data_IF_906047452840
#
_entry.id   IF_906047452840
#
_cell.length_a   1.000
_cell.length_b   1.000
_cell.length_c   1.000
_cell.angle_alpha   90.00
_cell.angle_beta   90.00
_cell.angle_gamma   90.00
#
_symmetry.space_group_name_H-M   'P 1'
#
loop_
_entity.id
_entity.type
_entity.pdbx_description
1 polymer ?
#
# COMPACT_ATOMS: atom_id res chain seq x y z
N UNK A 1 -12.11 48.90 51.93
CA UNK A 1 -10.96 47.76 51.33
C UNK A 1 -11.49 46.33 51.23
N UNK A 2 -12.53 45.69 50.59
CA UNK A 2 -12.86 44.38 50.63
C UNK A 2 -12.43 43.71 49.39
N UNK A 3 -11.58 42.67 50.03
CA UNK A 3 -10.59 41.50 49.07
C UNK A 3 -11.56 40.28 48.64
N UNK A 4 -12.09 40.60 47.34
CA UNK A 4 -12.93 39.41 46.74
C UNK A 4 -11.74 37.99 46.89
N UNK A 5 -11.72 37.04 47.30
CA UNK A 5 -11.51 35.72 47.18
C UNK A 5 -12.11 34.97 45.62
N UNK A 6 -11.31 34.93 44.50
CA UNK A 6 -11.81 34.15 43.52
C UNK A 6 -11.06 32.59 43.78
N UNK A 7 -12.14 31.82 44.47
CA UNK A 7 -12.20 30.11 44.26
C UNK A 7 -11.93 29.73 43.22
N UNK A 8 -10.98 29.31 42.44
CA UNK A 8 -10.94 28.27 41.39
C UNK A 8 -11.40 27.09 41.53
N UNK A 9 -12.47 26.29 41.31
CA UNK A 9 -13.18 25.38 41.37
C UNK A 9 -12.09 24.53 40.19
N UNK A 10 -11.11 23.74 40.83
CA UNK A 10 -10.33 22.58 39.76
C UNK A 10 -11.34 20.91 40.12
N UNK A 11 -12.00 21.40 38.89
CA UNK A 11 -13.01 19.65 38.70
C UNK A 11 -11.52 18.65 38.19
N UNK A 12 -11.38 17.97 39.17
CA UNK A 12 -10.55 16.92 38.73
C UNK A 12 -11.06 15.41 38.23
N UNK A 13 -11.39 15.61 36.87
CA UNK A 13 -12.34 14.70 36.37
C UNK A 13 -10.95 13.30 36.15
N UNK A 14 -11.39 12.48 37.16
CA UNK A 14 -10.69 10.84 37.25
C UNK A 14 -10.77 10.36 36.02
N UNK A 15 -10.17 9.97 34.57
CA UNK A 15 -10.18 8.94 34.03
C UNK A 15 -9.77 7.69 34.12
N UNK A 16 -10.43 6.54 34.59
CA UNK A 16 -10.59 5.15 35.41
C UNK A 16 -9.95 4.88 33.64
N UNK A 17 -8.83 4.46 33.50
CA UNK A 17 -8.25 3.24 32.38
C UNK A 17 -8.68 2.34 32.68
N UNK A 18 -9.59 1.93 32.19
CA UNK A 18 -10.10 0.65 31.73
C UNK A 18 -9.22 0.36 30.64
N UNK A 19 -8.41 -0.85 30.57
CA UNK A 19 -7.11 -1.56 29.67
C UNK A 19 -8.34 -2.69 29.06
N UNK A 20 -9.48 -2.13 28.45
CA UNK A 20 -9.91 -2.66 27.28
C UNK A 20 -8.87 -3.10 25.90
N UNK A 21 -8.77 -4.21 25.14
CA UNK A 21 -8.50 -4.23 24.44
C UNK A 21 -9.06 -4.18 23.01
N UNK A 22 -8.83 -2.71 22.50
CA UNK A 22 -9.41 -1.79 21.59
C UNK A 22 -9.19 -3.51 20.21
N UNK A 23 -10.27 -3.48 20.09
CA UNK A 23 -10.31 -4.49 18.50
C UNK A 23 -10.49 -3.37 17.65
N UNK A 24 -9.45 -2.62 16.67
CA UNK A 24 -9.83 -1.73 15.90
C UNK A 24 -10.89 -2.03 14.86
N UNK A 25 -12.05 -1.15 15.17
CA UNK A 25 -12.88 -1.65 13.93
C UNK A 25 -12.38 -1.26 12.73
N UNK A 26 -12.95 -2.45 12.21
CA UNK A 26 -12.82 -3.11 10.53
C UNK A 26 -13.15 -1.71 9.60
N UNK A 27 -11.56 -1.34 8.91
CA UNK A 27 -12.51 -0.09 8.13
C UNK A 27 -13.48 -0.50 7.44
N UNK A 28 -14.46 0.63 7.48
CA UNK A 28 -15.76 0.13 6.74
C UNK A 28 -15.27 -0.12 5.15
N UNK A 29 -16.00 -1.44 4.66
CA UNK A 29 -15.81 -2.09 3.49
C UNK A 29 -16.58 -0.53 2.31
N UNK A 30 -15.80 -0.55 1.46
CA UNK A 30 -16.26 0.03 -0.14
C UNK A 30 -17.01 -0.34 -0.58
N UNK A 31 -18.08 0.73 -0.49
CA UNK A 31 -19.63 0.03 -1.14
C UNK A 31 -19.47 -0.54 -2.77
N UNK A 32 -20.12 -1.30 -2.78
CA UNK A 32 -20.32 -2.08 -3.89
C UNK A 32 -21.39 -1.61 -4.81
N UNK A 33 -21.24 -1.38 -6.22
CA UNK A 33 -22.66 -0.89 -6.61
C UNK A 33 -23.84 -2.08 -6.58
N UNK A 34 -25.19 -1.00 -6.55
CA UNK A 34 -25.91 -1.57 -5.28
C UNK A 34 -26.95 -2.33 -6.31
N UNK A 35 -26.81 -2.58 -7.59
CA UNK A 35 -27.61 -3.11 -8.28
C UNK A 35 -27.24 -4.80 -9.19
N UNK A 36 -27.34 -5.74 -8.16
CA UNK A 36 -26.21 -6.82 -8.04
C UNK A 36 -27.43 -7.60 -8.07
N UNK A 37 -28.39 -8.40 -9.14
CA UNK A 37 -28.86 -9.68 -8.70
C UNK A 37 -27.65 -10.71 -9.44
N UNK A 38 -27.49 -11.59 -8.39
CA UNK A 38 -27.38 -12.74 -8.33
C UNK A 38 -28.04 -13.84 -9.24
N UNK A 39 -27.14 -13.69 -10.08
CA UNK A 39 -27.31 -14.94 -11.42
C UNK A 39 -25.86 -15.43 -11.23
N UNK A 40 -26.02 -17.03 -10.71
CA UNK A 40 -25.19 -18.14 -11.62
C UNK A 40 -24.32 -17.94 -12.94
N UNK A 41 -23.45 -17.60 -12.96
CA UNK A 41 -23.16 -17.70 -14.72
C UNK A 41 -22.07 -18.57 -14.45
N UNK A 42 -21.83 -19.63 -15.36
CA UNK A 42 -21.36 -20.36 -15.62
C UNK A 42 -20.29 -19.61 -16.16
N UNK A 43 -18.36 -18.65 -15.32
CA UNK A 43 -17.69 -18.30 -16.11
C UNK A 43 -16.40 -18.94 -16.04
N UNK A 44 -15.87 -18.86 -16.98
CA UNK A 44 -14.09 -19.55 -17.06
C UNK A 44 -13.73 -18.50 -16.13
N UNK A 45 -13.64 -18.62 -14.91
CA UNK A 45 -12.65 -17.65 -14.07
C UNK A 45 -11.03 -18.47 -13.83
N UNK A 46 -10.34 -17.55 -14.27
CA UNK A 46 -9.03 -17.91 -13.79
C UNK A 46 -8.89 -17.87 -12.22
N UNK A 47 -8.64 -18.53 -11.75
CA UNK A 47 -8.28 -18.76 -10.35
C UNK A 47 -7.62 -17.29 -9.43
N UNK A 48 -7.57 -17.68 -8.02
CA UNK A 48 -6.88 -16.17 -7.34
C UNK A 48 -5.53 -16.00 -8.08
N UNK A 49 -4.85 -14.98 -8.90
CA UNK A 49 -3.83 -14.55 -9.10
C UNK A 49 -3.25 -13.56 -8.02
N UNK A 50 -2.12 -14.34 -7.31
CA UNK A 50 -1.77 -13.71 -5.66
C UNK A 50 -2.82 -14.17 -4.56
N UNK A 51 -3.26 -12.59 -4.47
CA UNK A 51 -4.24 -12.33 -3.79
C UNK A 51 -5.26 -12.03 -3.84
N UNK A 52 -5.52 -11.82 -5.18
CA UNK A 52 -6.92 -11.68 -5.60
C UNK A 52 -7.60 -12.67 -6.42
N UNK A 53 -9.16 -12.56 -5.89
CA UNK A 53 -9.89 -13.12 -6.52
C UNK A 53 -11.00 -12.23 -7.48
N UNK A 54 -11.37 -12.93 -8.26
CA UNK A 54 -12.23 -11.99 -9.81
C UNK A 54 -13.58 -13.35 -9.58
N UNK A 55 -14.77 -12.24 -9.42
CA UNK A 55 -15.94 -12.84 -9.33
C UNK A 55 -17.06 -12.20 -10.31
N UNK A 56 -17.29 -12.88 -10.77
CA UNK A 56 -18.44 -12.28 -11.93
C UNK A 56 -20.36 -11.93 -11.14
N UNK A 57 -20.22 -11.31 -10.60
CA UNK A 57 -21.60 -10.87 -10.07
C UNK A 57 -22.74 -9.93 -11.45
N UNK A 58 -24.13 -10.08 -11.57
CA UNK A 58 -24.67 -9.21 -11.92
C UNK A 58 -24.23 -9.16 -13.62
N UNK A 59 -23.61 -10.01 -14.02
CA UNK A 59 -22.94 -10.12 -15.86
C UNK A 59 -21.39 -8.93 -15.65
N UNK A 60 -20.91 -8.29 -14.30
CA UNK A 60 -19.58 -7.71 -14.23
C UNK A 60 -18.47 -8.48 -13.64
N UNK A 61 -17.46 -8.23 -13.85
CA UNK A 61 -16.41 -8.81 -12.84
C UNK A 61 -15.73 -8.24 -11.66
N UNK A 62 -15.73 -8.17 -10.37
CA UNK A 62 -15.75 -7.57 -9.61
C UNK A 62 -13.97 -8.40 -9.31
N UNK A 63 -13.27 -7.42 -8.59
CA UNK A 63 -11.76 -7.54 -7.76
C UNK A 63 -12.03 -7.85 -6.49
N UNK A 64 -12.01 -8.82 -5.67
CA UNK A 64 -12.05 -8.94 -4.22
C UNK A 64 -10.63 -9.12 -4.02
N UNK A 65 -9.68 -8.54 -3.03
CA UNK A 65 -8.40 -8.78 -2.51
C UNK A 65 -8.47 -9.40 -0.73
N UNK A 66 -7.42 -10.59 -1.26
CA UNK A 66 -7.50 -11.80 0.32
C UNK A 66 -7.02 -10.92 1.66
N UNK A 67 -8.25 -11.12 2.72
CA UNK A 67 -8.50 -10.66 3.93
C UNK A 67 -7.52 -11.31 4.91
N UNK A 68 -6.82 -11.09 5.26
CA UNK A 68 -5.79 -11.61 6.47
C UNK A 68 -6.37 -12.55 7.66
N UNK A 69 -7.60 -11.59 8.35
CA UNK A 69 -7.89 -11.64 9.08
C UNK A 69 -9.80 -12.23 9.28
N UNK A 70 -9.80 -13.65 8.99
CA UNK A 70 -11.57 -13.62 9.30
C UNK A 70 -12.28 -13.20 10.52
N UNK A 71 -12.95 -12.05 10.53
CA UNK A 71 -13.73 -11.71 11.48
C UNK A 71 -14.42 -13.16 12.26
N UNK A 72 -14.17 -13.17 13.53
CA UNK A 72 -15.07 -14.49 14.39
C UNK A 72 -16.51 -14.74 14.06
N UNK A 73 -16.89 -13.43 13.71
CA UNK A 73 -18.42 -13.44 13.36
C UNK A 73 -19.15 -14.17 11.80
N UNK A 74 -17.96 -13.91 11.03
CA UNK A 74 -18.53 -14.63 9.51
C UNK A 74 -19.29 -15.22 9.59
N UNK A 75 -20.05 -15.16 8.86
CA UNK A 75 -21.36 -16.71 8.67
C UNK A 75 -21.29 -16.95 6.53
N UNK A 76 -21.05 -18.18 6.55
CA UNK A 76 -20.60 -18.29 4.65
C UNK A 76 -22.73 -18.41 4.93
N UNK A 77 -22.69 -17.88 3.62
CA UNK A 77 -24.15 -17.37 2.92
C UNK A 77 -24.13 -17.97 1.48
N UNK A 78 -25.19 -17.76 0.63
CA UNK A 78 -25.38 -18.31 -0.24
C UNK A 78 -23.94 -18.64 -1.27
N UNK A 79 -24.14 -19.99 -2.23
CA UNK A 79 -23.14 -19.80 -3.01
C UNK A 79 -23.10 -19.37 -4.04
N UNK A 80 -22.07 -18.46 -4.71
CA UNK A 80 -21.76 -17.51 -5.70
C UNK A 80 -21.75 -18.14 -7.09
N UNK A 81 -20.36 -18.98 -6.97
CA UNK A 81 -19.92 -19.68 -7.85
C UNK A 81 -18.87 -20.97 -7.60
N UNK A 82 -18.44 -21.98 -8.30
CA UNK A 82 -17.10 -22.75 -8.33
C UNK A 82 -16.01 -22.13 -10.06
N UNK A 83 -15.23 -22.02 -9.34
CA UNK A 83 -13.93 -21.77 -10.07
C UNK A 83 -13.01 -23.13 -10.45
N UNK A 84 -12.11 -23.41 -11.04
CA UNK A 84 -10.76 -24.14 -11.03
C UNK A 84 -9.71 -23.15 -11.26
N UNK A 85 -8.65 -23.14 -10.05
CA UNK A 85 -7.07 -22.82 -10.55
C UNK A 85 -6.16 -23.73 -10.85
N UNK A 86 -5.53 -23.03 -12.15
CA UNK A 86 -4.69 -24.35 -12.22
C UNK A 86 -3.58 -23.65 -12.41
N UNK A 87 -2.54 -24.10 -11.24
CA UNK A 87 -1.36 -23.60 -10.85
C UNK A 87 -0.17 -24.27 -12.00
N UNK A 88 0.18 -24.80 -13.11
CA UNK A 88 0.27 -25.62 -14.07
C UNK A 88 1.49 -27.04 -13.17
N UNK A 89 0.85 -27.04 -11.62
CA UNK A 89 1.18 -28.21 -11.18
C UNK A 89 0.55 -29.34 -10.62
N UNK A 90 -0.95 -28.36 -9.96
CA UNK A 90 -1.91 -28.80 -9.03
C UNK A 90 -3.26 -28.06 -9.91
N UNK A 91 -4.20 -28.77 -9.66
CA UNK A 91 -5.57 -28.17 -9.93
C UNK A 91 -6.52 -27.83 -8.66
N UNK A 92 -6.74 -26.36 -8.47
CA UNK A 92 -7.18 -26.41 -7.31
C UNK A 92 -9.53 -25.82 -7.51
N UNK A 93 -9.87 -26.46 -6.70
CA UNK A 93 -11.52 -26.44 -7.06
C UNK A 93 -11.97 -25.50 -5.86
N UNK A 94 -12.38 -24.39 -6.63
CA UNK A 94 -12.41 -23.10 -5.38
C UNK A 94 -14.34 -23.15 -5.76
N UNK A 95 -14.99 -22.92 -4.24
CA UNK A 95 -16.16 -22.43 -4.19
C UNK A 95 -16.22 -21.03 -3.58
N UNK A 96 -17.30 -20.34 -3.98
CA UNK A 96 -16.81 -18.87 -3.57
C UNK A 96 -18.57 -18.75 -2.63
N UNK A 97 -18.78 -18.13 -1.86
CA UNK A 97 -20.23 -17.54 -1.34
C UNK A 97 -20.07 -16.18 -0.61
N UNK A 98 -21.47 -16.00 -0.75
CA UNK A 98 -21.34 -14.52 -0.06
C UNK A 98 -21.70 -14.63 1.48
N UNK A 99 -21.12 -13.86 2.09
CA UNK A 99 -21.02 -13.60 3.93
C UNK A 99 -22.50 -13.04 4.17
N UNK A 100 -23.28 -13.79 5.21
CA UNK A 100 -24.26 -13.00 5.84
C UNK A 100 -24.59 -11.97 6.47
N UNK A 101 -23.23 -11.57 6.91
CA UNK A 101 -23.13 -9.78 7.08
C UNK A 101 -22.98 -9.28 6.70
N UNK A 102 -22.95 -9.64 5.06
CA UNK A 102 -22.06 -8.36 4.09
C UNK A 102 -23.20 -8.23 2.76
N UNK A 103 -24.69 -8.62 2.94
CA UNK A 103 -25.34 -8.58 1.67
C UNK A 103 -24.85 -7.60 0.36
N UNK A 104 -24.02 -6.67 0.64
CA UNK A 104 -23.81 -5.87 -0.22
C UNK A 104 -22.72 -6.61 -1.10
N UNK A 105 -22.22 -7.77 -0.76
CA UNK A 105 -21.07 -8.47 -1.38
C UNK A 105 -19.40 -7.52 -0.98
N UNK A 106 -20.07 -6.43 -0.02
CA UNK A 106 -18.42 -6.34 -0.33
C UNK A 106 -17.30 -6.66 0.26
N UNK A 107 -17.76 -8.03 1.07
CA UNK A 107 -16.97 -9.62 1.59
C UNK A 107 -17.63 -10.36 0.42
N UNK A 108 -16.63 -11.43 0.05
CA UNK A 108 -17.12 -13.05 -0.45
C UNK A 108 -15.57 -14.11 0.50
N UNK A 109 -16.23 -15.30 0.50
CA UNK A 109 -15.77 -16.39 1.38
C UNK A 109 -15.34 -17.34 0.17
N UNK A 110 -14.63 -17.57 0.24
CA UNK A 110 -13.90 -18.44 -0.57
C UNK A 110 -13.12 -19.87 0.14
N UNK A 111 -13.53 -20.98 -0.04
CA UNK A 111 -12.93 -22.18 0.12
C UNK A 111 -12.69 -22.99 -1.48
N UNK A 112 -11.14 -23.79 -0.68
CA UNK A 112 -10.85 -24.62 -1.95
C UNK A 112 -10.35 -26.22 -1.09
N UNK A 113 -10.28 -27.07 -1.47
CA UNK A 113 -9.63 -28.46 -0.88
C UNK A 113 -8.21 -28.41 -1.02
N UNK A 114 -7.80 -29.07 0.11
CA UNK A 114 -8.55 -29.87 0.92
C UNK A 114 -8.99 -29.33 2.03
N UNK A 115 -8.70 -27.85 2.44
CA UNK A 115 -8.38 -27.17 3.72
C UNK A 115 -8.05 -25.80 3.94
N UNK A 116 -8.53 -25.10 2.57
CA UNK A 116 -8.48 -23.74 2.61
C UNK A 116 -9.21 -22.72 2.48
N UNK A 117 -9.68 -21.98 4.11
CA UNK A 117 -10.68 -20.52 3.34
C UNK A 117 -10.05 -19.26 3.94
N UNK A 118 -10.91 -18.78 3.09
CA UNK A 118 -10.12 -17.11 3.23
C UNK A 118 -11.57 -16.17 2.79
N UNK A 119 -11.51 -15.23 3.29
CA UNK A 119 -12.11 -14.07 3.70
C UNK A 119 -11.43 -13.26 1.85
N UNK A 120 -12.38 -12.79 1.54
CA UNK A 120 -12.17 -11.52 0.35
C UNK A 120 -12.65 -10.54 0.73
N UNK A 121 -12.21 -9.68 0.50
CA UNK A 121 -12.80 -8.17 0.09
C UNK A 121 -13.02 -7.72 -0.99
N UNK A 122 -13.96 -6.67 -1.15
CA UNK A 122 -13.89 -5.83 -3.00
C UNK A 122 -12.71 -4.91 -3.30
N UNK A 123 -12.26 -5.03 -4.15
CA UNK A 123 -10.75 -3.98 -3.73
C UNK A 123 -11.06 -3.49 -4.91
N UNK A 124 -11.84 -2.40 -5.40
CA UNK A 124 -11.73 -1.25 -6.38
C UNK A 124 -10.36 -0.82 -6.91
N UNK A 125 -10.51 -0.45 -8.32
CA UNK A 125 -9.29 -0.41 -8.95
C UNK A 125 -8.79 0.87 -8.01
N UNK A 126 -7.52 0.51 -7.93
CA UNK A 126 -6.41 1.98 -7.37
C UNK A 126 -6.15 2.91 -8.44
N UNK A 127 -6.21 2.98 -9.22
CA UNK A 127 -6.16 4.33 -10.26
C UNK A 127 -5.72 5.26 -10.17
N UNK A 128 -5.22 6.46 -10.14
CA UNK A 128 -5.09 7.60 -9.80
C UNK A 128 -6.20 8.37 -10.47
N UNK A 129 -6.63 9.44 -10.33
CA UNK A 129 -7.73 10.21 -11.15
C UNK A 129 -6.79 10.51 -12.44
N UNK A 130 -7.69 11.06 -13.32
CA UNK A 130 -6.76 11.66 -14.93
C UNK A 130 -6.42 13.02 -14.36
N UNK A 131 -4.87 13.29 -14.77
CA UNK A 131 -4.45 14.77 -14.61
C UNK A 131 -3.39 14.83 -13.01
N UNK A 132 -4.00 13.98 -12.32
CA UNK A 132 -3.59 13.57 -10.90
C UNK A 132 -1.31 14.30 -11.07
N UNK A 133 -1.02 13.42 -12.18
CA UNK A 133 0.19 13.74 -12.08
C UNK A 133 0.83 15.00 -12.86
N UNK A 134 -0.10 15.77 -13.58
CA UNK A 134 -0.24 16.87 -14.09
C UNK A 134 -0.22 17.92 -12.83
N UNK A 135 -1.18 17.95 -12.50
CA UNK A 135 -1.69 18.60 -11.05
C UNK A 135 -0.14 18.02 -9.86
N UNK A 136 -0.01 17.34 -9.60
CA UNK A 136 1.24 17.02 -8.53
C UNK A 136 2.67 17.80 -9.19
N UNK A 137 2.76 17.93 -10.49
CA UNK A 137 3.74 18.62 -11.19
C UNK A 137 3.58 20.11 -10.81
N UNK A 138 2.56 20.59 -11.00
CA UNK A 138 2.30 21.83 -11.47
C UNK A 138 2.26 22.18 -9.71
N UNK A 139 1.98 21.95 -8.75
CA UNK A 139 2.21 22.36 -7.38
C UNK A 139 3.67 21.71 -7.07
N UNK A 140 4.78 21.71 -7.94
CA UNK A 140 6.19 21.67 -7.35
C UNK A 140 6.55 20.46 -6.93
N UNK A 141 5.72 19.69 -6.83
CA UNK A 141 5.97 17.79 -5.96
C UNK A 141 7.01 17.13 -6.66
N UNK A 142 8.01 16.58 -5.90
CA UNK A 142 9.11 15.65 -6.28
C UNK A 142 8.60 14.36 -6.60
N UNK A 143 8.35 14.43 -8.20
CA UNK A 143 7.59 13.46 -8.87
C UNK A 143 9.05 12.20 -9.38
N UNK A 144 8.30 10.85 -8.65
CA UNK A 144 9.59 9.90 -9.76
C UNK A 144 8.57 8.81 -10.26
N UNK A 145 8.97 8.56 -11.74
CA UNK A 145 8.17 7.91 -12.90
C UNK A 145 9.01 6.61 -13.09
N UNK A 146 8.04 5.78 -11.92
CA UNK A 146 8.40 4.44 -12.61
C UNK A 146 10.49 4.15 -12.26
N UNK A 147 10.62 5.02 -10.99
CA UNK A 147 11.84 5.34 -10.10
C UNK A 147 12.82 6.02 -10.42
N UNK A 148 12.62 7.36 -11.57
CA UNK A 148 13.29 7.85 -12.54
C UNK A 148 12.53 9.28 -11.97
N UNK A 149 13.16 10.38 -11.48
CA UNK A 149 12.87 11.60 -11.10
C UNK A 149 12.94 12.73 -12.24
N UNK A 150 11.42 12.91 -12.42
CA UNK A 150 11.12 13.78 -13.88
C UNK A 150 10.82 15.18 -13.48
N UNK A 151 10.19 15.30 -11.96
CA UNK A 151 10.25 16.96 -11.29
C UNK A 151 10.12 17.03 -10.55
N UNK A 152 10.62 18.01 -9.67
CA UNK A 152 11.13 18.78 -8.20
C UNK A 152 12.02 18.88 -7.66
N UNK A 153 13.23 18.39 -8.95
CA UNK A 153 14.51 18.03 -8.15
C UNK A 153 15.32 19.12 -7.22
N UNK A 154 15.18 20.16 -8.00
CA UNK A 154 15.78 21.49 -6.58
C UNK A 154 14.89 21.57 -5.37
N UNK A 155 13.97 21.20 -5.04
CA UNK A 155 13.08 20.87 -3.84
C UNK A 155 13.54 20.18 -3.05
N UNK A 156 13.63 18.73 -3.94
CA UNK A 156 14.16 17.91 -3.33
C UNK A 156 16.13 17.83 -2.65
N UNK A 157 16.82 18.89 -3.10
CA UNK A 157 18.30 18.99 -3.10
C UNK A 157 18.40 20.30 -1.99
N UNK A 158 17.03 21.36 -1.82
CA UNK A 158 17.31 22.31 -0.76
C UNK A 158 16.38 21.50 0.26
N UNK A 159 15.71 20.35 0.66
CA UNK A 159 15.29 19.45 1.55
C UNK A 159 16.77 18.67 2.45
N UNK A 160 17.47 18.61 1.37
CA UNK A 160 18.32 17.66 1.63
C UNK A 160 19.23 18.49 2.05
N UNK A 161 19.60 19.73 1.88
CA UNK A 161 20.36 20.61 2.78
C UNK A 161 20.39 21.13 3.13
N UNK A 162 19.11 21.59 3.84
CA UNK A 162 18.48 22.24 5.13
C UNK A 162 18.75 20.99 6.05
N UNK A 163 17.58 20.06 6.36
CA UNK A 163 18.25 19.00 6.97
C UNK A 163 19.67 18.36 7.23
N UNK A 164 20.44 18.44 6.71
CA UNK A 164 22.30 18.37 6.69
C UNK A 164 22.11 19.35 7.85
N UNK A 165 21.89 20.80 7.60
CA UNK A 165 22.10 21.67 8.34
C UNK A 165 21.89 21.88 9.39
N UNK A 166 20.13 21.00 10.16
CA UNK A 166 19.84 20.43 11.22
C UNK A 166 18.39 21.63 10.81
N UNK A 167 18.37 22.06 10.19
CA UNK A 167 16.99 22.94 9.82
C UNK A 167 15.57 22.47 9.17
N UNK A 168 14.44 22.90 10.07
CA UNK A 168 13.16 22.11 9.93
C UNK A 168 13.16 22.17 8.42
N UNK A 169 12.66 20.86 7.73
CA UNK A 169 12.01 21.29 6.49
C UNK A 169 10.94 20.35 6.38
N UNK A 170 9.83 20.74 5.11
CA UNK A 170 9.32 19.59 4.68
C UNK A 170 9.78 19.32 2.69
N UNK A 171 8.93 18.40 2.46
CA UNK A 171 8.78 18.01 1.22
C UNK A 171 7.68 17.18 0.61
N UNK A 172 7.10 17.68 -0.24
CA UNK A 172 6.00 16.25 -0.65
C UNK A 172 6.71 15.62 -2.04
N UNK A 173 6.62 14.41 -1.89
CA UNK A 173 7.08 13.58 -2.83
C UNK A 173 5.75 12.54 -3.20
N UNK A 174 5.99 12.30 -4.42
CA UNK A 174 4.62 11.60 -5.27
C UNK A 174 5.90 10.50 -6.17
N UNK A 175 5.46 9.15 -5.65
CA UNK A 175 6.00 8.01 -6.93
C UNK A 175 4.71 7.75 -7.61
N UNK A 176 4.98 7.55 -8.95
CA UNK A 176 3.85 7.47 -9.74
C UNK A 176 4.55 6.18 -10.79
N UNK A 177 3.62 5.49 -10.70
CA UNK A 177 4.28 3.95 -11.60
C UNK A 177 2.78 3.88 -12.86
N UNK A 178 3.65 3.07 -13.47
CA UNK A 178 3.42 2.74 -14.53
C UNK A 178 2.77 0.95 -15.15
N UNK A 179 2.33 0.75 -15.61
CA UNK A 179 2.24 -0.75 -15.97
C UNK A 179 2.22 -1.44 -17.22
N UNK A 180 2.98 -2.09 -17.78
CA UNK A 180 3.87 -2.21 -19.09
C UNK A 180 3.87 -3.52 -19.63
N UNK A 181 2.89 -4.20 -20.39
CA UNK A 181 2.07 -5.44 -20.66
C UNK A 181 3.74 -6.50 -21.02
N UNK A 182 4.71 -5.36 -21.61
CA UNK A 182 5.44 -6.53 -22.45
C UNK A 182 6.62 -7.04 -21.68
N UNK A 183 6.60 -5.73 -20.71
CA UNK A 183 7.59 -6.42 -19.74
C UNK A 183 6.87 -7.04 -18.03
N UNK A 184 5.79 -7.35 -17.87
CA UNK A 184 5.13 -7.78 -17.46
C UNK A 184 4.63 -8.90 -17.02
N UNK A 185 4.90 -9.86 -15.60
CA UNK A 185 3.97 -11.04 -16.41
C UNK A 185 2.45 -11.22 -16.36
N UNK A 186 2.32 -12.20 -17.37
CA UNK A 186 1.10 -11.75 -18.18
C UNK A 186 0.02 -12.00 -17.11
N UNK A 187 -0.27 -13.05 -15.83
CA UNK A 187 -0.98 -13.30 -14.86
C UNK A 187 -1.06 -11.69 -13.72
N UNK A 188 0.04 -11.34 -13.79
CA UNK A 188 0.32 -10.04 -12.74
C UNK A 188 -0.05 -8.82 -13.76
N UNK A 189 0.10 -8.31 -15.03
CA UNK A 189 -0.86 -7.69 -15.53
C UNK A 189 -2.06 -7.62 -15.78
N UNK A 190 -2.72 -8.82 -15.85
CA UNK A 190 -4.20 -8.81 -16.13
C UNK A 190 -5.01 -8.43 -14.73
N UNK A 191 -4.29 -8.70 -13.87
CA UNK A 191 -4.90 -8.70 -11.95
C UNK A 191 -4.60 -7.22 -11.50
N UNK A 192 -3.79 -6.71 -12.26
CA UNK A 192 -3.67 -5.14 -11.82
C UNK A 192 -3.56 -4.04 -12.89
N UNK A 193 -3.76 -4.33 -14.44
CA UNK A 193 -3.95 -3.52 -15.42
C UNK A 193 -4.75 -2.28 -14.72
N UNK A 194 -6.19 -2.25 -14.19
CA UNK A 194 -7.15 -1.31 -13.84
C UNK A 194 -6.52 -0.29 -13.17
N UNK A 195 -5.19 -0.83 -11.97
CA UNK A 195 -5.07 -0.34 -10.90
C UNK A 195 -3.93 1.20 -11.40
N UNK A 196 -3.34 1.10 -12.69
CA UNK A 196 -2.63 2.10 -12.59
C UNK A 196 -2.94 2.81 -13.86
N UNK A 197 -2.25 3.56 -14.34
CA UNK A 197 -0.96 4.31 -13.69
C UNK A 197 -1.48 5.21 -12.74
N UNK A 198 -1.11 5.10 -11.17
CA UNK A 198 -1.02 5.29 -9.89
C UNK A 198 0.22 6.41 -9.31
N UNK A 199 -0.33 7.07 -8.34
CA UNK A 199 0.34 8.19 -7.74
C UNK A 199 0.17 8.01 -6.64
N UNK A 200 1.18 7.59 -5.51
CA UNK A 200 1.58 7.63 -4.12
C UNK A 200 2.26 9.02 -3.86
N UNK A 201 1.52 9.92 -2.75
CA UNK A 201 1.53 11.01 -2.18
C UNK A 201 2.50 10.80 -0.59
N UNK A 202 3.44 11.15 -0.24
CA UNK A 202 4.01 11.28 1.05
C UNK A 202 4.53 12.72 0.91
N UNK A 203 4.11 12.98 2.36
CA UNK A 203 4.64 14.05 3.13
C UNK A 203 5.94 13.67 3.50
N UNK A 204 7.20 14.57 3.40
CA UNK A 204 8.26 14.05 4.49
C UNK A 204 8.81 15.39 5.34
N UNK A 205 9.01 15.28 6.61
CA UNK A 205 9.54 16.28 7.02
C UNK A 205 10.19 15.69 8.40
N UNK A 206 11.34 17.06 8.88
CA UNK A 206 12.60 17.43 9.27
C UNK A 206 12.07 18.15 10.62
N UNK A 207 11.95 18.11 11.83
CA UNK A 207 11.93 18.61 12.94
C UNK A 207 13.22 19.27 13.16
N UNK A 208 14.53 18.97 12.92
CA UNK A 208 15.40 18.67 13.44
C UNK A 208 16.16 18.11 14.21
N UNK A 209 15.36 16.50 14.57
CA UNK A 209 15.80 15.69 15.34
C UNK A 209 15.46 14.34 14.32
N UNK A 210 14.37 14.61 14.01
CA UNK A 210 13.63 13.20 13.64
C UNK A 210 12.96 13.30 12.09
N UNK A 211 13.23 12.25 11.43
CA UNK A 211 12.01 12.70 9.99
C UNK A 211 10.88 11.95 10.57
N UNK A 212 9.96 12.38 9.67
CA UNK A 212 8.13 11.78 9.61
C UNK A 212 8.31 11.80 8.33
N UNK A 213 7.56 10.52 7.97
CA UNK A 213 6.86 10.29 6.65
C UNK A 213 5.50 9.94 6.64
N UNK A 214 5.04 10.45 6.24
CA UNK A 214 3.13 10.34 6.35
C UNK A 214 2.26 10.16 4.84
N UNK A 215 1.69 8.80 5.16
CA UNK A 215 1.17 8.89 3.43
C UNK A 215 -0.24 8.65 3.77
N UNK A 216 -1.52 8.59 3.08
CA UNK A 216 -2.76 8.32 3.10
C UNK A 216 -3.09 6.73 2.59
N UNK A 217 -3.60 5.95 3.66
CA UNK A 217 -3.84 4.63 3.52
C UNK A 217 -5.54 4.21 3.92
N UNK A 218 -5.67 3.35 3.37
CA UNK A 218 -8.12 3.33 3.91
C UNK A 218 -8.08 4.33 4.11
N UNK A 219 -7.84 5.32 3.57
CA UNK A 219 -9.38 6.59 4.68
C UNK A 219 -8.33 7.10 6.04
N UNK A 220 -7.11 6.98 6.40
CA UNK A 220 -6.87 7.17 7.76
C UNK A 220 -5.10 7.58 7.26
N UNK A 221 -4.95 8.84 7.81
CA UNK A 221 -3.52 9.10 7.41
C UNK A 221 -2.62 8.21 8.62
N UNK A 222 -1.38 7.21 7.55
CA UNK A 222 0.11 6.23 8.38
C UNK A 222 0.84 7.74 8.39
N UNK A 223 1.80 7.34 9.79
CA UNK A 223 3.05 8.17 9.90
C UNK A 223 3.77 7.09 10.50
N UNK A 224 5.13 7.37 10.16
CA UNK A 224 6.18 6.65 10.94
C UNK A 224 7.22 7.72 11.09
N UNK A 225 8.44 7.48 11.56
CA UNK A 225 9.51 8.32 12.76
C UNK A 225 10.28 7.39 12.74
N UNK A 226 11.98 8.05 11.74
CA UNK A 226 13.35 7.71 11.68
C UNK A 226 14.14 8.88 12.38
N UNK A 227 15.16 8.24 12.19
CA UNK A 227 16.36 9.27 12.96
C UNK A 227 17.26 9.63 11.54
N UNK A 228 17.54 9.26 10.70
CA UNK A 228 18.51 9.08 9.96
C UNK A 228 17.99 9.44 8.42
N UNK A 229 18.15 10.04 7.56
CA UNK A 229 18.37 9.92 5.91
C UNK A 229 19.22 9.58 5.11
N UNK A 230 19.45 7.72 4.98
CA UNK A 230 20.95 7.49 4.08
C UNK A 230 20.87 8.10 2.82
N UNK A 231 22.04 8.37 2.18
CA UNK A 231 22.12 8.24 0.92
C UNK A 231 23.28 7.37 0.10
N UNK A 232 22.28 6.31 -0.77
CA UNK A 232 23.40 5.38 -1.42
C UNK A 232 23.52 5.55 -2.59
N UNK A 233 24.61 5.37 -3.23
CA UNK A 233 25.03 5.56 -4.96
C UNK A 233 25.44 4.06 -5.31
N UNK A 234 25.19 3.57 -6.74
CA UNK A 234 25.90 2.37 -7.12
C UNK A 234 25.60 2.05 -8.31
N UNK A 235 26.18 1.15 -8.63
CA UNK A 235 26.03 0.05 -10.21
C UNK A 235 24.82 -0.39 -10.00
N UNK A 236 24.15 -0.78 -10.83
CA UNK A 236 23.24 -1.83 -10.82
C UNK A 236 23.64 -3.38 -10.33
N UNK A 237 23.31 -4.42 -9.59
CA UNK A 237 23.50 -5.12 -8.87
C UNK A 237 23.94 -6.44 -9.82
N UNK A 238 23.45 -6.23 -10.83
CA UNK A 238 23.13 -7.67 -11.69
C UNK A 238 23.60 -6.56 -13.70
N UNK A 239 24.22 -7.72 -13.76
CA UNK A 239 24.07 -7.55 -15.73
C UNK A 239 22.71 -7.08 -16.46
N UNK A 240 21.96 -7.97 -15.87
CA UNK A 240 20.17 -8.31 -16.39
C UNK A 240 19.46 -7.09 -15.61
N UNK A 241 19.82 -6.58 -14.64
CA UNK A 241 18.86 -5.20 -14.73
C UNK A 241 18.85 -4.59 -15.51
N UNK A 242 17.47 -3.09 -15.30
CA UNK A 242 17.04 -2.68 -16.16
C UNK A 242 17.58 -1.03 -16.54
N UNK A 243 18.36 -0.99 -15.17
CA UNK A 243 18.74 0.50 -14.82
C UNK A 243 20.46 0.34 -14.96
N UNK A 244 21.25 0.55 -15.45
CA UNK A 244 22.88 1.02 -14.81
C UNK A 244 23.84 1.65 -13.86
N UNK A 245 22.91 2.42 -13.27
CA UNK A 245 23.17 2.85 -11.88
C UNK A 245 21.81 3.33 -10.71
N UNK A 246 21.92 3.70 -9.79
CA UNK A 246 20.81 4.65 -8.61
C UNK A 246 21.66 5.66 -7.94
N UNK A 247 20.74 6.46 -7.48
CA UNK A 247 20.82 6.79 -6.23
C UNK A 247 19.60 7.36 -5.87
N UNK A 248 19.91 6.83 -3.97
CA UNK A 248 18.51 6.52 -3.58
C UNK A 248 18.93 7.41 -1.90
N UNK A 249 17.53 7.69 -1.56
CA UNK A 249 17.52 8.02 -0.05
C UNK A 249 16.68 7.87 0.50
N UNK A 250 16.99 6.72 1.90
CA UNK A 250 16.19 5.99 2.62
C UNK A 250 16.16 6.28 3.76
N UNK A 251 15.48 6.30 4.43
CA UNK A 251 14.91 6.82 6.36
C UNK A 251 15.22 5.53 6.51
N UNK A 252 16.04 5.35 8.13
CA UNK A 252 16.46 4.52 9.03
C UNK A 252 16.10 4.45 10.59
N UNK A 253 16.65 3.91 11.47
CA UNK A 253 16.79 3.80 12.56
C UNK A 253 18.01 3.43 13.01
N UNK A 254 18.85 3.17 11.80
CA UNK A 254 20.37 3.17 12.24
C UNK A 254 21.32 3.26 10.78
N UNK A 255 22.04 4.14 11.14
CA UNK A 255 22.99 5.06 10.37
C UNK A 255 24.19 4.51 9.82
N UNK A 256 24.60 3.00 10.28
CA UNK A 256 25.50 1.63 9.94
C UNK A 256 25.35 0.59 8.69
N UNK A 257 23.61 0.83 8.65
CA UNK A 257 23.03 0.24 7.35
C UNK A 257 23.64 0.36 5.95
N UNK A 258 23.76 -0.82 5.11
CA UNK A 258 24.15 -0.58 3.81
C UNK A 258 23.21 -0.84 2.73
N UNK A 259 23.05 -0.06 1.43
CA UNK A 259 22.53 -0.73 0.46
C UNK A 259 22.38 -2.30 0.70
N UNK A 260 23.31 -2.74 0.60
CA UNK A 260 23.59 -4.23 0.38
C UNK A 260 22.92 -4.87 1.54
N UNK A 261 22.71 -4.33 2.73
CA UNK A 261 21.85 -4.82 3.98
C UNK A 261 20.43 -4.79 3.71
N UNK A 262 20.34 -3.51 3.16
CA UNK A 262 18.98 -3.72 2.96
C UNK A 262 18.68 -4.06 1.94
N UNK A 263 19.21 -4.18 0.91
CA UNK A 263 19.01 -5.61 0.13
C UNK A 263 18.34 -6.89 0.29
N UNK A 264 19.49 -7.15 1.23
CA UNK A 264 19.69 -8.67 1.95
C UNK A 264 18.69 -8.62 2.61
N UNK A 265 18.29 -7.96 3.38
CA UNK A 265 16.98 -8.26 4.86
C UNK A 265 15.50 -7.62 4.08
N UNK A 266 15.81 -7.62 2.54
CA UNK A 266 14.32 -7.79 1.56
C UNK A 266 14.18 -8.73 1.32
N UNK A 267 15.02 -9.29 0.49
CA UNK A 267 15.37 -10.34 0.09
C UNK A 267 15.17 -11.83 0.80
N UNK A 268 15.95 -11.74 2.16
CA UNK A 268 15.62 -12.74 3.28
C UNK A 268 14.26 -13.28 3.16
N UNK A 269 14.19 -14.94 3.57
CA UNK A 269 12.49 -15.15 4.26
C UNK A 269 13.08 -15.02 5.84
N UNK A 270 13.67 -14.76 6.36
CA UNK A 270 13.68 -14.90 7.63
C UNK A 270 13.39 -13.28 8.51
N UNK A 271 12.27 -13.51 9.17
CA UNK A 271 11.87 -12.24 9.74
C UNK A 271 13.01 -11.54 10.45
N UNK A 272 14.09 -12.20 11.38
CA UNK A 272 14.40 -10.98 11.46
C UNK A 272 15.55 -11.08 11.38
N UNK A 273 16.13 -11.18 9.55
CA UNK A 273 16.88 -9.93 8.60
C UNK A 273 16.44 -8.45 8.26
N UNK A 274 15.10 -8.88 8.38
CA UNK A 274 14.20 -7.17 7.98
C UNK A 274 14.70 -6.06 8.95
N UNK A 275 15.06 -4.96 8.26
CA UNK A 275 15.60 -3.62 8.96
C UNK A 275 14.35 -2.76 8.87
N UNK A 276 13.82 -1.95 9.85
CA UNK A 276 12.98 -1.22 9.67
C UNK A 276 13.76 -0.10 8.59
N UNK A 277 12.75 0.27 7.30
CA UNK A 277 13.18 1.63 6.10
C UNK A 277 11.95 2.09 5.39
N UNK A 278 12.15 3.00 5.01
CA UNK A 278 11.66 3.53 4.43
C UNK A 278 12.10 4.20 3.04
N UNK A 279 11.59 4.21 1.87
CA UNK A 279 12.76 4.36 0.99
C UNK A 279 11.62 6.13 0.02
N UNK A 280 12.22 6.73 0.34
CA UNK A 280 12.00 8.23 0.10
C UNK A 280 11.98 8.58 -1.23
N UNK A 281 13.06 8.81 -2.23
CA UNK A 281 13.73 9.18 -3.10
C UNK A 281 14.60 7.86 -4.18
N UNK A 282 14.49 7.84 -5.34
CA UNK A 282 14.86 7.01 -6.22
C UNK A 282 14.98 7.54 -7.45
N UNK A 283 16.24 7.73 -7.93
CA UNK A 283 16.65 8.56 -8.89
C UNK A 283 17.40 7.38 -9.77
N UNK A 284 16.87 6.29 -11.13
CA UNK A 284 17.75 5.21 -11.78
C UNK A 284 17.78 6.20 -13.06
N UNK A 285 19.60 5.52 -13.30
CA UNK A 285 20.33 5.47 -14.46
C UNK A 285 20.02 4.57 -15.48
N UNK A 286 19.25 4.76 -16.16
CA UNK A 286 19.00 3.49 -17.95
C UNK A 286 20.15 3.22 -18.38
N UNK A 287 19.75 1.84 -18.67
CA UNK A 287 20.44 1.63 -19.75
C UNK A 287 20.26 2.40 -21.16
N UNK A 288 21.03 3.03 -21.79
CA UNK A 288 20.80 3.50 -23.27
C UNK A 288 20.24 2.38 -23.98
N UNK A 289 19.23 2.67 -24.59
CA UNK A 289 18.31 1.77 -25.74
C UNK A 289 18.81 1.56 -26.69
N UNK A 290 19.71 0.93 -27.11
CA UNK A 290 20.91 0.53 -28.05
C UNK A 290 20.05 0.45 -29.75
#
# INVERSE_FOLDING_TARGET
MRRRLSICLISMILILMLGGCMQQPMPAPTPVPQSISMQPTEAELTGPYDSYLFVPIGGETYRYERYDTVPGTATRGEHILSCVEDTGFEQFQWEVYAVEEYPDCSFVWAEAEPDFTSLYQYSPPKRSEPGALEQARSDGIVIMEDGDVKSGQQAWLDFVKKTQSGEKASVLVGHYYTLNEETSHPDYYEAHKEDYPIIYLIDLRYDGELFSVSWEENGGTITREYRYLMHYTGDAPTATATYKSHERYVLTNDNTVTWEDLMHGMASSQFGDYIDHYSVYTDLTHKDEA
#
